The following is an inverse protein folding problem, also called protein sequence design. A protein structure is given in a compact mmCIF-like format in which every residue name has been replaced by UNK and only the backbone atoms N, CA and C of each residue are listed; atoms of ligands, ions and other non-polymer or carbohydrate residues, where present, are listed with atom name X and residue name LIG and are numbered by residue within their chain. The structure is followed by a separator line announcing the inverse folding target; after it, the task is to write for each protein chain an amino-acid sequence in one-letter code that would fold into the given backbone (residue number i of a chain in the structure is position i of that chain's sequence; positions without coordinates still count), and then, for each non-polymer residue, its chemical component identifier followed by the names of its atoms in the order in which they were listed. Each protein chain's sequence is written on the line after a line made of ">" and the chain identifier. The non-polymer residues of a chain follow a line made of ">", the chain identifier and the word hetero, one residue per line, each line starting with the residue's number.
data_IF_920335630132
#
_entry.id   IF_920335630132
#
_cell.length_a   1.000
_cell.length_b   1.000
_cell.length_c   1.000
_cell.angle_alpha   90.00
_cell.angle_beta   90.00
_cell.angle_gamma   90.00
#
_symmetry.space_group_name_H-M   'P 1'
#
loop_
_entity.id
_entity.type
_entity.pdbx_description
1 polymer ?
#
# COMPACT_ATOMS: atom_id res chain seq x y z
N UNK A 1 -8.35 6.06 15.29
CA UNK A 1 -7.49 4.94 15.56
C UNK A 1 -6.08 5.38 15.70
N UNK A 2 -4.95 4.85 15.67
CA UNK A 2 -3.73 5.37 16.02
C UNK A 2 -3.32 5.69 14.78
N UNK A 3 -2.71 6.64 14.31
CA UNK A 3 -2.27 7.35 12.64
C UNK A 3 -0.98 6.61 12.51
N UNK A 4 -0.22 6.58 13.21
CA UNK A 4 1.02 5.41 12.43
C UNK A 4 0.80 3.93 12.50
N UNK A 5 -0.61 3.11 13.31
CA UNK A 5 -1.02 2.04 12.84
C UNK A 5 -1.48 2.06 11.28
N UNK A 6 -2.44 3.07 11.03
CA UNK A 6 -3.41 2.98 9.68
C UNK A 6 -1.43 2.98 8.72
N UNK A 7 -0.82 3.99 8.73
CA UNK A 7 0.34 3.92 7.75
C UNK A 7 0.93 2.98 7.53
N UNK A 8 1.43 1.84 9.10
CA UNK A 8 1.68 0.40 8.87
C UNK A 8 1.20 -0.33 8.41
N UNK A 9 -0.44 -0.19 8.96
CA UNK A 9 -1.18 -1.96 8.23
C UNK A 9 -1.42 -1.08 6.76
N UNK A 10 -1.56 -0.46 6.23
CA UNK A 10 -1.54 0.23 5.12
C UNK A 10 -0.06 0.04 3.76
N UNK A 11 1.10 0.25 4.31
CA UNK A 11 1.97 -0.38 4.14
C UNK A 11 2.70 -1.68 3.86
N UNK A 12 2.18 -2.20 4.82
CA UNK A 12 2.03 -4.24 4.92
C UNK A 12 0.93 -4.10 3.97
N UNK A 13 -0.11 -3.86 3.99
CA UNK A 13 -0.69 -3.89 2.36
C UNK A 13 0.36 -3.86 0.86
N UNK A 14 0.59 -2.88 0.88
CA UNK A 14 0.69 -2.54 -0.21
C UNK A 14 2.18 -3.12 -0.83
N UNK A 15 3.08 -3.16 0.69
CA UNK A 15 4.28 -4.61 0.20
C UNK A 15 3.83 -6.39 0.10
N UNK A 16 2.69 -6.13 0.80
CA UNK A 16 2.24 -7.41 0.31
C UNK A 16 1.40 -8.17 -1.19
N UNK A 17 0.56 -6.78 -1.78
CA UNK A 17 0.13 -6.76 -3.15
C UNK A 17 1.68 -6.90 -3.86
N UNK A 18 2.51 -6.24 -3.51
CA UNK A 18 3.77 -6.15 -4.23
C UNK A 18 4.17 -7.06 -4.43
N UNK A 19 4.60 -7.91 -3.90
CA UNK A 19 5.28 -9.68 -3.01
C UNK A 19 4.65 -10.02 -4.31
N UNK A 20 3.38 -9.97 -4.47
CA UNK A 20 2.55 -10.97 -5.17
C UNK A 20 2.87 -11.23 -6.47
N UNK A 21 2.60 -9.60 -6.92
CA UNK A 21 2.49 -9.17 -8.55
C UNK A 21 4.18 -9.84 -8.87
N UNK A 22 5.27 -9.57 -7.91
CA UNK A 22 6.81 -9.91 -8.30
C UNK A 22 6.83 -11.42 -8.51
N UNK A 23 5.98 -11.82 -7.39
CA UNK A 23 5.83 -13.71 -7.76
C UNK A 23 5.31 -14.29 -9.09
N UNK A 24 4.00 -13.14 -9.58
CA UNK A 24 3.07 -13.60 -10.72
C UNK A 24 3.96 -13.44 -11.90
N UNK A 25 5.43 -12.37 -11.75
CA UNK A 25 6.01 -12.05 -12.56
C UNK A 25 7.35 -13.28 -12.50
N UNK A 26 7.64 -13.64 -12.05
CA UNK A 26 8.95 -14.43 -11.78
C UNK A 26 8.47 -16.15 -11.68
N UNK A 27 7.47 -16.41 -11.39
CA UNK A 27 6.87 -17.75 -11.64
C UNK A 27 6.35 -17.86 -13.37
N UNK A 28 6.23 -16.94 -14.07
CA UNK A 28 5.09 -16.65 -15.01
C UNK A 28 3.66 -17.09 -15.17
N UNK A 29 2.77 -16.42 -13.45
CA UNK A 29 2.19 -16.99 -13.69
C UNK A 29 0.44 -16.20 -14.48
N UNK A 30 1.09 -15.16 -14.27
CA UNK A 30 0.77 -14.11 -14.99
C UNK A 30 0.28 -14.45 -16.33
N UNK A 31 0.60 -15.29 -17.13
CA UNK A 31 0.54 -15.04 -18.60
C UNK A 31 -0.94 -16.82 -18.79
N UNK A 32 -1.20 -17.12 -17.65
CA UNK A 32 -1.89 -18.28 -17.22
C UNK A 32 -3.68 -17.31 -17.34
N UNK A 33 -3.41 -16.16 -16.87
CA UNK A 33 -4.62 -15.35 -17.07
C UNK A 33 -4.53 -13.88 -17.79
N UNK A 34 -3.62 -13.80 -18.46
CA UNK A 34 -3.23 -12.18 -19.26
C UNK A 34 -2.26 -12.79 -20.55
N UNK A 35 -2.47 -11.77 -21.13
CA UNK A 35 -1.40 -12.23 -22.44
C UNK A 35 -0.48 -11.81 -22.16
N UNK A 36 1.17 -12.59 -22.61
CA UNK A 36 2.30 -12.35 -22.32
C UNK A 36 3.00 -11.07 -22.28
N UNK A 37 2.34 -9.88 -22.92
CA UNK A 37 2.66 -8.78 -22.79
C UNK A 37 2.35 -7.72 -21.55
N UNK A 38 1.23 -8.27 -20.34
CA UNK A 38 1.35 -7.64 -19.19
C UNK A 38 2.20 -8.20 -17.74
N UNK A 39 3.16 -9.18 -18.37
CA UNK A 39 4.29 -9.50 -17.89
C UNK A 39 5.36 -8.89 -17.14
N UNK A 40 5.50 -7.79 -17.71
CA UNK A 40 6.44 -6.58 -17.46
C UNK A 40 6.08 -5.65 -16.86
N UNK A 41 4.31 -5.41 -16.94
CA UNK A 41 3.48 -4.33 -16.21
C UNK A 41 3.50 -5.03 -14.93
N UNK A 42 2.98 -6.04 -14.70
CA UNK A 42 2.75 -7.06 -13.41
C UNK A 42 4.62 -7.10 -13.07
N UNK A 43 5.75 -7.19 -13.30
CA UNK A 43 6.95 -6.39 -12.24
C UNK A 43 6.93 -4.92 -12.03
N UNK A 44 6.82 -4.02 -12.93
CA UNK A 44 6.71 -2.60 -12.69
C UNK A 44 5.58 -2.47 -11.57
N UNK A 45 4.21 -2.39 -11.98
CA UNK A 45 3.54 -2.61 -10.69
C UNK A 45 3.95 -3.37 -9.50
N UNK A 46 4.55 -4.09 -9.80
CA UNK A 46 4.96 -4.99 -8.06
C UNK A 46 6.16 -4.22 -7.36
N UNK A 47 7.17 -4.00 -8.06
CA UNK A 47 8.15 -3.20 -7.70
C UNK A 47 8.08 -1.78 -7.14
N UNK A 48 6.33 -1.23 -8.05
CA UNK A 48 6.28 0.28 -7.88
C UNK A 48 5.45 0.26 -5.80
N UNK A 49 4.80 -1.06 -6.06
CA UNK A 49 4.68 -0.99 -4.43
C UNK A 49 5.19 -1.28 -3.10
N UNK A 50 5.72 -2.14 -3.60
CA UNK A 50 7.29 -2.42 -2.60
C UNK A 50 8.25 -1.45 -2.61
N UNK A 51 8.65 -0.94 -3.24
CA UNK A 51 9.23 0.82 -3.18
C UNK A 51 8.30 2.11 -2.03
N UNK A 52 7.30 2.44 -2.39
CA UNK A 52 6.03 2.76 -1.89
C UNK A 52 5.62 2.49 -0.43
N UNK A 53 5.30 0.90 -0.37
CA UNK A 53 4.81 0.70 1.03
C UNK A 53 5.96 0.68 2.08
N UNK A 54 7.63 -0.24 1.64
CA UNK A 54 8.62 0.06 1.90
C UNK A 54 9.11 1.51 2.41
N UNK A 55 8.69 2.28 1.70
CA UNK A 55 9.06 4.07 2.11
C UNK A 55 8.48 4.68 3.18
N UNK A 56 7.17 4.25 2.66
CA UNK A 56 5.86 4.49 4.10
C UNK A 56 6.02 3.57 5.38
N UNK A 57 6.44 3.01 4.94
CA UNK A 57 6.68 1.58 6.56
C UNK A 57 7.50 2.35 7.47
N UNK A 58 9.15 2.44 6.65
CA UNK A 58 10.00 2.80 7.11
C UNK A 58 9.87 4.82 7.50
N UNK A 59 9.07 5.39 6.98
CA UNK A 59 8.63 6.74 7.46
C UNK A 59 7.49 7.26 8.44
N UNK A 60 6.98 5.51 8.59
CA UNK A 60 5.43 5.89 9.31
C UNK A 60 5.65 6.46 10.82
N UNK A 61 6.98 6.95 11.75
CA UNK A 61 6.82 7.45 12.66
C UNK A 61 7.32 8.80 12.28
N UNK A 62 7.60 9.24 11.50
CA UNK A 62 8.17 10.66 10.89
C UNK A 62 6.77 11.73 11.14
N UNK A 63 7.33 12.79 11.33
CA UNK A 63 6.35 13.74 10.84
C UNK A 63 6.66 14.56 10.23
N UNK A 64 5.58 14.94 8.84
CA UNK A 64 6.17 16.35 8.35
C UNK A 64 5.75 17.69 8.48
N UNK A 65 6.78 17.88 8.48
CA UNK A 65 6.44 19.80 8.76
C UNK A 65 7.01 20.71 7.35
N UNK A 66 5.49 21.62 7.03
CA UNK A 66 5.98 21.85 5.50
C UNK A 66 6.15 23.34 5.84
N UNK A 67 7.20 23.81 6.64
CA UNK A 67 7.87 24.97 7.28
C UNK A 67 6.84 26.15 7.25
N UNK A 68 5.50 26.20 7.49
CA UNK A 68 4.86 26.67 7.78
C UNK A 68 3.52 26.62 8.52
N UNK A 69 3.30 28.16 9.46
CA UNK A 69 2.16 27.51 10.63
C UNK A 69 0.88 27.77 10.23
N UNK A 70 0.24 26.28 10.11
CA UNK A 70 -1.19 26.41 10.11
C UNK A 70 -1.80 27.43 11.25
N UNK A 71 -2.54 28.50 10.10
CA UNK A 71 -3.49 29.17 10.79
C UNK A 71 -4.34 28.35 11.88
N UNK A 72 -5.26 28.80 12.68
CA UNK A 72 -6.33 28.35 13.58
C UNK A 72 -7.40 27.44 12.94
N UNK A 73 -7.61 28.27 11.95
CA UNK A 73 -8.82 27.77 10.57
C UNK A 73 -8.80 26.62 9.57
N UNK A 74 -7.23 25.82 9.89
CA UNK A 74 -6.87 24.77 8.70
C UNK A 74 -6.87 23.91 9.33
N UNK A 75 -7.81 23.16 10.08
CA UNK A 75 -8.01 21.65 10.68
C UNK A 75 -9.06 20.81 9.30
N UNK A 76 -8.61 20.97 8.45
CA UNK A 76 -8.97 19.52 6.99
C UNK A 76 -8.64 18.50 7.24
N UNK A 77 -9.08 17.50 8.07
CA UNK A 77 -8.91 16.27 8.92
C UNK A 77 -9.05 15.00 7.65
N UNK A 78 -7.71 15.22 6.83
CA UNK A 78 -7.76 14.27 5.49
C UNK A 78 -7.36 12.87 5.80
N UNK A 79 -7.84 12.32 7.40
CA UNK A 79 -7.48 10.83 7.64
C UNK A 79 -8.81 10.35 8.08
N UNK A 80 -9.71 10.37 7.24
CA UNK A 80 -11.05 9.35 8.08
C UNK A 80 -11.72 8.59 6.74
N UNK A 81 -11.32 6.96 6.59
CA UNK A 81 -12.01 6.36 5.89
C UNK A 81 -13.14 5.71 6.32
N UNK A 82 -13.91 5.67 5.65
CA UNK A 82 -15.55 4.96 6.53
C UNK A 82 -15.04 3.62 6.98
N UNK A 83 -14.28 3.14 6.37
CA UNK A 83 -13.70 1.79 6.98
C UNK A 83 -12.75 1.38 8.04
N UNK A 84 -12.71 0.66 9.00
CA UNK A 84 -11.68 0.51 10.13
C UNK A 84 -10.81 0.07 9.00
N UNK A 85 -9.78 0.53 9.15
CA UNK A 85 -8.09 -0.06 8.74
C UNK A 85 -7.54 -1.39 8.94
N UNK A 86 -8.44 -1.66 10.29
CA UNK A 86 -8.03 -3.14 10.18
C UNK A 86 -8.77 -4.13 9.26
N UNK A 87 -9.84 -3.75 9.40
CA UNK A 87 -10.97 -4.53 8.54
C UNK A 87 -11.03 -4.47 7.01
N UNK A 88 -10.12 -3.19 6.34
CA UNK A 88 -9.75 -2.40 5.27
C UNK A 88 -8.92 -3.57 5.13
N UNK A 89 -7.82 -3.72 5.63
CA UNK A 89 -6.71 -4.71 5.43
C UNK A 89 -6.67 -6.21 5.32
N UNK A 90 -7.91 -6.85 6.21
CA UNK A 90 -8.43 -8.18 6.64
C UNK A 90 -8.82 -8.14 4.64
N UNK A 91 -9.97 -7.64 3.95
CA UNK A 91 -10.43 -7.58 3.06
C UNK A 91 -9.45 -7.79 2.40
N UNK A 92 -7.88 -7.11 1.81
CA UNK A 92 -6.75 -6.97 1.03
C UNK A 92 -6.35 -8.42 1.14
N UNK A 93 -6.54 -9.18 2.22
CA UNK A 93 -5.41 -10.40 2.08
C UNK A 93 -6.41 -11.71 1.99
N UNK A 94 -7.37 -11.47 2.36
CA UNK A 94 -9.15 -12.51 1.76
C UNK A 94 -8.68 -13.55 0.83
N UNK A 95 -8.40 -12.86 -0.60
CA UNK A 95 -7.55 -13.07 -1.52
C UNK A 95 -6.72 -14.03 -1.66
N UNK A 96 -5.75 -14.27 -0.99
CA UNK A 96 -4.89 -14.63 -0.66
C UNK A 96 -4.58 -16.55 0.10
N UNK A 97 -6.29 -16.66 0.76
CA UNK A 97 -5.98 -17.73 1.37
C UNK A 97 -7.37 -18.31 0.93
N UNK A 98 -8.15 -17.92 -0.29
CA UNK A 98 -9.08 -18.29 -0.80
C UNK A 98 -8.22 -19.33 -2.55
#
# INVERSE_FOLDING_TARGET
>A
MNPKLQRVLFSLALITWGGVLVYFYATGRITKYLAPDFRPLSLAGGLGLLVVGAFNLLTATQEASCGHDHGPDDTHDHESMDVHPLAAFLILLVPLGL
#
